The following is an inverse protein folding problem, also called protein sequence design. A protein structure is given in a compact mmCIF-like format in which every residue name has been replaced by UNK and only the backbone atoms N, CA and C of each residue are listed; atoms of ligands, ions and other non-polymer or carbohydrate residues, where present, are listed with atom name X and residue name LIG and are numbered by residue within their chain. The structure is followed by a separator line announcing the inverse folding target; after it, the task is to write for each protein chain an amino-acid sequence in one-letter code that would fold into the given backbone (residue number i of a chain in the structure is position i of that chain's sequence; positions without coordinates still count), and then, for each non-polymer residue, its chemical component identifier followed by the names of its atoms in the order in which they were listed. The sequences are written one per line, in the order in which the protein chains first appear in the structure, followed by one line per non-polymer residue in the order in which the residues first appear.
data_IF_330945214572
#
_entry.id   IF_330945214572
#
_cell.length_a   1.000
_cell.length_b   1.000
_cell.length_c   1.000
_cell.angle_alpha   90.00
_cell.angle_beta   90.00
_cell.angle_gamma   90.00
#
_symmetry.space_group_name_H-M   'P 1'
#
loop_
_entity.id
_entity.type
_entity.pdbx_description
1 polymer ?
#
# COMPACT_ATOMS: atom_id res chain seq x y z
N UNK A 1 13.69 -2.26 -8.72
CA UNK A 1 12.26 -1.77 -8.05
C UNK A 1 11.91 -0.20 -8.70
N UNK A 2 10.93 0.17 -9.08
CA UNK A 2 10.07 1.19 -9.73
C UNK A 2 10.04 2.16 -9.08
N UNK A 3 10.77 3.11 -8.43
CA UNK A 3 11.00 4.55 -8.20
C UNK A 3 9.69 5.55 -8.53
N UNK A 4 9.12 4.79 -9.12
CA UNK A 4 7.84 5.95 -9.87
C UNK A 4 7.35 6.61 -8.49
N UNK A 5 7.32 7.51 -8.36
CA UNK A 5 6.02 8.92 -7.47
C UNK A 5 7.09 9.19 -6.12
N UNK A 6 8.10 8.42 -5.96
CA UNK A 6 8.86 8.37 -4.39
C UNK A 6 8.88 10.13 -4.08
N UNK A 7 9.18 11.05 -4.98
CA UNK A 7 8.88 12.45 -5.01
C UNK A 7 8.04 12.80 -4.45
N UNK A 8 6.99 12.62 -4.65
CA UNK A 8 5.26 13.02 -4.59
C UNK A 8 5.10 12.56 -3.38
N UNK A 9 5.61 11.26 -2.47
CA UNK A 9 5.11 10.66 -1.76
C UNK A 9 5.61 11.35 -0.04
N UNK A 10 4.79 11.79 0.57
CA UNK A 10 5.45 11.94 1.71
C UNK A 10 5.46 11.16 3.45
N UNK A 11 4.30 10.24 2.98
CA UNK A 11 4.13 9.62 3.57
C UNK A 11 3.20 8.16 3.36
N UNK A 12 4.09 6.83 3.10
CA UNK A 12 3.52 5.80 3.60
C UNK A 12 2.76 5.24 4.57
N UNK A 13 1.48 4.69 4.57
CA UNK A 13 0.87 3.55 5.13
C UNK A 13 0.58 2.17 4.72
N UNK A 14 0.93 1.35 5.13
CA UNK A 14 0.75 -0.28 4.85
C UNK A 14 0.41 -1.11 6.22
N UNK A 15 0.11 -2.10 5.75
CA UNK A 15 -0.36 -2.99 6.30
C UNK A 15 0.51 -3.79 7.07
N UNK A 16 0.48 -4.70 8.27
CA UNK A 16 1.63 -4.99 8.80
C UNK A 16 2.12 -6.05 8.12
N UNK A 17 1.58 -6.99 7.44
CA UNK A 17 2.02 -7.96 6.80
C UNK A 17 3.81 -7.28 6.05
N UNK A 18 3.94 -5.68 5.82
CA UNK A 18 5.27 -5.09 5.00
C UNK A 18 5.99 -4.19 5.69
N UNK A 19 5.53 -5.19 7.19
CA UNK A 19 6.90 -4.74 8.31
C UNK A 19 8.09 -5.50 8.12
N UNK A 20 8.88 -5.16 7.36
CA UNK A 20 10.74 -4.87 7.22
C UNK A 20 10.97 -3.74 7.56
N UNK A 21 12.30 -4.25 8.30
CA UNK A 21 13.44 -3.20 8.10
C UNK A 21 14.03 -2.15 7.05
N UNK A 22 14.79 -3.41 5.72
CA UNK A 22 15.43 -3.19 4.90
C UNK A 22 14.04 -2.06 3.98
N UNK A 23 12.83 -2.22 3.54
CA UNK A 23 11.56 -1.63 3.17
C UNK A 23 11.61 -0.91 3.66
N UNK A 24 11.74 0.05 5.28
CA UNK A 24 11.34 1.10 5.78
C UNK A 24 12.71 2.02 5.66
N UNK A 25 14.05 1.11 5.38
CA UNK A 25 15.52 1.77 5.15
C UNK A 25 15.46 2.69 4.05
N UNK A 26 14.57 1.81 3.20
CA UNK A 26 14.61 2.03 1.52
C UNK A 26 13.50 3.24 1.37
N UNK A 27 12.21 3.33 2.52
CA UNK A 27 11.66 4.76 1.94
C UNK A 27 11.77 5.66 3.18
N UNK A 28 12.61 5.83 4.12
CA UNK A 28 13.76 6.71 4.48
C UNK A 28 14.51 7.56 3.67
N UNK A 29 15.33 6.72 2.73
CA UNK A 29 16.30 6.77 1.79
C UNK A 29 15.65 7.73 0.98
N UNK A 30 14.44 7.70 0.13
CA UNK A 30 13.61 8.48 -0.23
C UNK A 30 13.08 9.56 0.33
N UNK A 31 13.32 10.07 1.46
CA UNK A 31 12.55 10.94 2.48
C UNK A 31 10.78 10.64 2.60
N UNK A 32 10.86 9.25 2.22
CA UNK A 32 9.13 8.84 2.90
C UNK A 32 8.89 8.38 4.42
N UNK A 33 8.35 9.07 4.99
CA UNK A 33 7.82 8.64 6.00
C UNK A 33 7.21 7.45 6.11
N UNK A 34 7.47 6.05 6.65
CA UNK A 34 6.86 4.94 6.83
C UNK A 34 5.73 4.81 8.26
N UNK A 35 4.75 4.97 8.03
CA UNK A 35 4.06 4.17 8.84
C UNK A 35 3.47 2.97 8.71
N UNK A 36 3.46 1.85 9.21
CA UNK A 36 3.71 0.46 8.90
C UNK A 36 3.65 -0.17 10.17
N UNK A 37 2.86 -0.58 10.91
CA UNK A 37 2.93 -1.16 12.19
C UNK A 37 3.74 -2.37 12.37
N UNK A 38 4.55 -2.82 13.20
CA UNK A 38 5.71 -3.76 13.83
C UNK A 38 4.87 -5.03 13.57
N UNK A 39 5.70 -6.25 13.72
CA UNK A 39 5.43 -7.00 14.21
C UNK A 39 5.42 -7.38 15.43
N UNK A 40 4.31 -7.42 16.28
CA UNK A 40 4.81 -7.76 17.76
C UNK A 40 5.90 -8.94 18.11
N UNK A 41 6.73 -8.98 18.39
CA UNK A 41 7.48 -10.16 18.76
C UNK A 41 8.24 -10.21 20.28
N UNK A 42 8.27 -8.66 20.44
CA UNK A 42 9.08 -7.97 21.78
C UNK A 42 7.79 -6.55 22.65
N UNK A 43 8.29 -6.85 23.82
CA UNK A 43 7.49 -5.08 24.22
C UNK A 43 8.17 -3.69 23.39
N UNK A 44 9.06 -4.21 22.80
CA UNK A 44 9.41 -3.12 22.09
C UNK A 44 8.77 -2.66 20.98
N UNK A 45 7.91 -3.69 19.97
CA UNK A 45 7.28 -3.83 18.98
C UNK A 45 5.76 -2.68 19.35
N UNK A 46 5.57 -2.81 20.39
CA UNK A 46 4.08 -2.47 21.11
C UNK A 46 4.48 -1.40 21.34
N UNK A 47 5.80 -0.80 22.07
CA UNK A 47 6.14 0.59 22.23
C UNK A 47 5.74 1.11 21.10
N UNK A 48 6.47 1.02 20.06
CA UNK A 48 6.53 1.47 18.92
C UNK A 48 5.22 1.78 17.91
N UNK A 49 4.18 0.55 18.17
CA UNK A 49 2.88 0.52 17.41
C UNK A 49 2.46 1.36 18.09
N UNK A 50 2.20 1.76 19.85
CA UNK A 50 1.90 2.47 20.42
C UNK A 50 1.94 3.96 20.14
N UNK A 51 2.97 4.71 19.92
CA UNK A 51 3.47 5.84 19.19
C UNK A 51 3.18 6.12 17.72
N UNK A 52 2.54 5.11 17.09
CA UNK A 52 1.86 5.30 15.88
C UNK A 52 0.72 6.39 16.05
N UNK A 53 0.52 7.20 15.01
CA UNK A 53 -0.77 7.88 14.58
C UNK A 53 -1.79 7.14 14.17
N UNK A 54 -2.84 6.61 15.36
CA UNK A 54 -4.00 6.25 14.57
C UNK A 54 -4.55 6.34 13.64
N UNK A 55 -4.75 8.41 13.59
CA UNK A 55 -5.69 8.74 12.04
C UNK A 55 -5.07 8.22 11.17
N UNK A 56 -3.51 8.76 11.00
CA UNK A 56 -3.12 8.45 10.09
C UNK A 56 -2.82 6.78 9.40
N UNK A 57 -2.50 6.14 10.19
CA UNK A 57 -2.43 4.79 10.08
C UNK A 57 -4.50 4.30 9.37
N UNK A 58 -5.19 4.76 10.26
CA UNK A 58 -6.60 4.58 9.85
C UNK A 58 -6.42 5.09 8.38
N UNK A 59 -6.17 5.51 7.68
CA UNK A 59 -5.97 5.96 6.42
C UNK A 59 -5.71 4.87 5.55
N UNK A 60 -5.27 3.77 5.62
CA UNK A 60 -5.05 2.47 5.06
C UNK A 60 -6.47 1.82 4.89
N UNK A 61 -7.62 1.74 5.89
CA UNK A 61 -8.60 1.61 5.47
C UNK A 61 -9.61 1.55 3.87
N UNK A 62 -8.79 3.07 4.01
CA UNK A 62 -9.69 3.57 2.26
C UNK A 62 -8.64 2.85 0.98
N UNK A 63 -7.82 2.51 1.28
CA UNK A 63 -6.64 1.53 0.12
C UNK A 63 -7.07 0.51 0.06
N UNK A 64 -7.84 -0.48 1.27
CA UNK A 64 -8.42 -1.95 1.19
C UNK A 64 -9.49 -1.85 0.55
N UNK A 65 -10.53 -0.80 0.69
CA UNK A 65 -12.12 -0.98 -0.04
C UNK A 65 -11.83 -0.21 -1.02
N UNK A 66 -11.02 0.55 -1.89
CA UNK A 66 -10.24 0.83 -3.04
C UNK A 66 -10.43 -0.71 -3.65
N UNK A 67 -9.27 -1.53 -3.25
CA UNK A 67 -8.10 -2.95 -3.61
C UNK A 67 -9.54 -3.90 -3.49
N UNK A 68 -10.55 -3.94 -2.16
CA UNK A 68 -11.90 -4.67 -2.34
C UNK A 68 -12.77 -4.27 -3.66
N UNK A 69 -13.51 -3.61 -3.74
CA UNK A 69 -13.63 -2.69 -4.92
C UNK A 69 -13.58 -3.17 -6.41
N UNK A 70 -11.99 -3.02 -6.63
CA UNK A 70 -11.45 -3.40 -7.97
C UNK A 70 -11.67 -5.16 -7.99
N UNK A 71 -11.11 -5.84 -6.91
CA UNK A 71 -11.31 -7.05 -6.79
C UNK A 71 -13.04 -7.98 -7.25
N UNK A 72 -13.69 -6.97 -6.35
CA UNK A 72 -15.38 -7.66 -6.97
C UNK A 72 -15.66 -7.17 -8.18
N UNK A 73 -15.29 -6.12 -8.84
CA UNK A 73 -15.55 -6.11 -10.47
C UNK A 73 -14.60 -6.69 -11.32
N UNK A 74 -13.15 -7.13 -10.63
CA UNK A 74 -12.54 -7.75 -12.17
C UNK A 74 -11.69 -9.21 -11.71
N UNK A 75 -12.36 -9.16 -9.93
CA UNK A 75 -11.45 -10.48 -9.77
C UNK A 75 -10.44 -10.17 -9.20
N UNK A 76 -10.16 -11.00 -7.93
CA UNK A 76 -9.11 -10.82 -7.69
C UNK A 76 -7.48 -11.58 -8.13
N UNK A 77 -7.38 -12.31 -8.71
CA UNK A 77 -6.38 -13.32 -9.51
C UNK A 77 -5.85 -12.29 -10.51
N UNK A 78 -4.78 -12.20 -11.05
CA UNK A 78 -3.74 -11.65 -11.52
C UNK A 78 -3.08 -12.93 -12.57
N UNK A 79 -3.81 -12.67 -13.66
CA UNK A 79 -2.89 -13.69 -14.94
C UNK A 79 -2.17 -13.54 -15.88
N UNK A 80 -1.60 -12.57 -15.37
CA UNK A 80 0.01 -12.68 -15.93
C UNK A 80 1.14 -13.66 -14.94
N UNK A 81 2.16 -14.10 -15.85
CA UNK A 81 2.70 -15.14 -15.18
C UNK A 81 4.10 -14.29 -14.94
N UNK A 82 4.83 -13.34 -15.19
CA UNK A 82 5.81 -12.73 -14.80
C UNK A 82 5.70 -11.61 -13.67
N UNK A 83 6.55 -10.77 -13.23
CA UNK A 83 6.41 -10.05 -11.96
C UNK A 83 6.01 -8.73 -12.62
N UNK A 84 6.58 -8.66 -13.87
CA UNK A 84 6.15 -7.11 -14.16
C UNK A 84 5.08 -7.13 -15.14
N UNK A 85 4.14 -8.16 -15.30
CA UNK A 85 3.03 -8.34 -15.92
C UNK A 85 2.15 -7.92 -15.10
N UNK A 86 2.24 -8.67 -13.96
CA UNK A 86 1.46 -8.66 -12.82
C UNK A 86 1.25 -7.16 -12.56
N UNK A 87 2.29 -6.46 -12.24
CA UNK A 87 2.19 -5.15 -11.91
C UNK A 87 1.09 -4.64 -12.84
N UNK A 88 1.65 -4.86 -14.10
CA UNK A 88 0.92 -3.62 -15.01
C UNK A 88 -0.72 -4.23 -15.47
N UNK A 89 -1.03 -5.38 -14.77
CA UNK A 89 -2.16 -5.64 -14.91
C UNK A 89 -2.97 -5.24 -14.00
N UNK A 90 -2.37 -5.06 -12.99
CA UNK A 90 -2.79 -3.85 -11.63
C UNK A 90 -3.21 -2.81 -11.96
N UNK A 91 -2.07 -2.17 -12.33
CA UNK A 91 -2.61 -0.98 -12.28
C UNK A 91 -3.27 -0.80 -13.61
N UNK A 92 -3.37 -1.54 -14.75
CA UNK A 92 -4.84 -1.27 -15.48
C UNK A 92 -5.96 -1.26 -15.15
N UNK A 93 -6.04 -2.39 -14.25
CA UNK A 93 -7.79 -2.94 -13.44
C UNK A 93 -7.67 -1.37 -12.44
N UNK A 94 -6.67 -0.69 -11.82
CA UNK A 94 -7.01 0.32 -11.54
C UNK A 94 -7.44 1.46 -12.14
N UNK A 95 -6.67 1.30 -13.01
CA UNK A 95 -6.90 3.02 -13.94
C UNK A 95 -8.75 2.79 -15.00
N UNK A 96 -8.88 1.36 -15.04
CA UNK A 96 -10.09 1.13 -15.54
C UNK A 96 -11.45 1.30 -14.43
N UNK A 97 -10.63 0.76 -13.09
CA UNK A 97 -11.86 1.28 -12.11
C UNK A 97 -11.88 2.62 -12.23
N UNK A 98 -10.81 3.80 -11.86
CA UNK A 98 -11.36 4.94 -11.73
C UNK A 98 -12.06 5.40 -13.32
N UNK A 99 -12.09 5.00 -14.25
CA UNK A 99 -12.80 5.68 -15.62
C UNK A 99 -14.22 5.06 -15.26
N UNK A 100 -14.10 4.08 -15.11
CA UNK A 100 -15.48 3.02 -14.85
C UNK A 100 -15.95 3.92 -13.47
N UNK A 101 -15.74 4.46 -12.53
CA UNK A 101 -16.03 5.21 -11.31
C UNK A 101 -16.92 6.74 -11.72
N UNK A 102 -15.72 7.36 -12.59
CA UNK A 102 -15.85 8.81 -13.19
C UNK A 102 -17.23 9.08 -13.56
N UNK A 103 -17.32 7.51 -14.55
CA UNK A 103 -18.29 7.92 -15.77
C UNK A 103 -19.60 7.47 -15.48
N UNK A 104 -19.79 7.03 -14.34
CA UNK A 104 -21.37 6.06 -13.57
C UNK A 104 -21.66 7.60 -12.58
N UNK A 105 -21.10 8.54 -12.72
CA UNK A 105 -21.70 10.10 -11.77
C UNK A 105 -21.89 10.83 -12.90
#
# INVERSE_FOLDING_TARGET
MLERNSEQVEILTADKGYDSAEFREYLRSQDVRPVIKHREFSSLDRAHNARLDDEIYGQRVVVESIFAAVKQRFGGTLRARTWFGQFRELVLKAAVFNLCSTLSH
#
